data_IF_426492941900
#
_entry.id   IF_426492941900
#
_cell.length_a   1.000
_cell.length_b   1.000
_cell.length_c   1.000
_cell.angle_alpha   90.00
_cell.angle_beta   90.00
_cell.angle_gamma   90.00
#
_symmetry.space_group_name_H-M   'P 1'
#
loop_
_entity.id
_entity.type
_entity.pdbx_description
1 polymer ?
#
# COMPACT_ATOMS: atom_id res chain seq x y z
N UNK A 1 17.44 -20.62 4.21
CA UNK A 1 18.05 -19.84 2.80
C UNK A 1 19.29 -20.20 2.41
N UNK A 2 19.83 -20.75 3.21
CA UNK A 2 21.13 -21.06 3.00
C UNK A 2 21.79 -22.20 1.46
N UNK A 3 20.53 -22.92 1.67
CA UNK A 3 20.70 -24.05 0.28
C UNK A 3 20.34 -23.78 -1.31
N UNK A 4 20.20 -22.36 -1.11
CA UNK A 4 20.02 -22.25 -2.78
C UNK A 4 20.55 -21.74 -3.63
N UNK A 5 21.02 -22.18 -4.36
CA UNK A 5 21.92 -21.48 -5.87
C UNK A 5 21.91 -19.62 -5.79
N UNK A 6 23.40 -19.26 -4.95
CA UNK A 6 22.76 -17.85 -4.87
C UNK A 6 22.94 -16.90 -7.14
N UNK A 7 23.18 -18.28 -7.76
CA UNK A 7 23.36 -18.06 -9.37
C UNK A 7 22.16 -18.17 -10.24
N UNK A 8 20.90 -18.95 -10.15
CA UNK A 8 20.27 -18.96 -10.83
C UNK A 8 19.63 -17.82 -11.61
N UNK A 9 19.92 -17.59 -12.98
CA UNK A 9 19.38 -16.57 -13.87
C UNK A 9 17.96 -16.49 -13.98
N UNK A 10 17.65 -15.15 -13.84
CA UNK A 10 16.31 -14.89 -14.37
C UNK A 10 15.54 -15.08 -15.35
N UNK A 11 14.45 -15.78 -15.38
CA UNK A 11 13.80 -16.22 -16.61
C UNK A 11 13.87 -14.68 -17.69
N UNK A 12 14.01 -15.01 -19.12
CA UNK A 12 13.83 -13.74 -20.24
C UNK A 12 12.15 -13.59 -20.13
N UNK A 13 12.05 -12.41 -20.13
CA UNK A 13 10.52 -12.42 -20.01
C UNK A 13 10.53 -11.00 -21.02
N UNK A 14 9.41 -11.27 -21.73
CA UNK A 14 9.38 -9.68 -22.48
C UNK A 14 8.07 -9.11 -22.04
N UNK A 15 7.98 -7.59 -22.22
CA UNK A 15 6.77 -6.53 -21.85
C UNK A 15 5.53 -7.05 -22.12
N UNK A 16 5.41 -8.18 -23.04
CA UNK A 16 4.32 -8.80 -23.54
C UNK A 16 3.29 -9.71 -22.72
N UNK A 17 4.56 -10.38 -22.15
CA UNK A 17 4.52 -11.53 -21.50
C UNK A 17 3.92 -11.87 -20.01
N UNK A 18 2.88 -12.67 -19.63
CA UNK A 18 1.94 -11.98 -18.79
C UNK A 18 2.78 -12.34 -17.28
N UNK A 19 2.67 -11.62 -16.54
CA UNK A 19 3.09 -11.55 -14.87
C UNK A 19 2.10 -11.82 -14.31
N UNK A 20 0.79 -11.53 -14.41
CA UNK A 20 -0.12 -11.85 -12.95
C UNK A 20 -1.18 -12.02 -14.03
N UNK A 21 -1.79 -13.20 -13.19
CA UNK A 21 -3.18 -13.77 -13.68
C UNK A 21 -3.96 -13.66 -11.99
N UNK A 22 -4.68 -12.87 -12.24
CA UNK A 22 -5.82 -13.07 -10.58
C UNK A 22 -7.48 -13.12 -11.14
N UNK A 23 -7.90 -14.07 -10.09
CA UNK A 23 -9.27 -14.16 -10.18
C UNK A 23 -10.18 -13.23 -9.60
N UNK A 24 -11.13 -12.60 -9.43
CA UNK A 24 -11.55 -11.73 -9.40
C UNK A 24 -13.56 -12.50 -8.95
N UNK A 25 -14.21 -12.75 -8.25
CA UNK A 25 -15.44 -13.11 -7.96
C UNK A 25 -16.56 -12.71 -9.37
N UNK A 26 -16.42 -11.46 -10.01
CA UNK A 26 -16.64 -10.98 -10.90
C UNK A 26 -18.39 -10.50 -10.56
N UNK A 27 -19.07 -9.61 -11.10
CA UNK A 27 -20.50 -8.94 -10.78
C UNK A 27 -21.38 -10.25 -11.47
N UNK A 28 -21.08 -11.05 -12.34
CA UNK A 28 -22.19 -11.93 -13.43
C UNK A 28 -21.95 -13.29 -12.45
N UNK A 29 -21.37 -13.76 -10.92
CA UNK A 29 -21.65 -15.09 -10.30
C UNK A 29 -20.14 -16.29 -10.98
N UNK A 30 -19.56 -15.41 -11.89
CA UNK A 30 -18.17 -15.94 -12.76
C UNK A 30 -17.40 -15.49 -12.13
N UNK A 31 -16.10 -16.57 -12.05
CA UNK A 31 -14.69 -15.67 -11.61
C UNK A 31 -14.18 -15.12 -13.08
N UNK A 32 -13.64 -13.79 -12.79
CA UNK A 32 -13.24 -13.12 -13.79
C UNK A 32 -11.33 -13.43 -13.97
N UNK A 33 -10.67 -13.78 -15.31
CA UNK A 33 -9.42 -13.80 -14.83
C UNK A 33 -9.03 -12.49 -15.15
N UNK A 34 -8.39 -11.68 -14.61
CA UNK A 34 -7.13 -10.40 -14.50
C UNK A 34 -6.15 -10.60 -15.34
N UNK A 35 -5.78 -10.29 -16.39
CA UNK A 35 -4.21 -10.09 -16.79
C UNK A 35 -3.76 -8.76 -16.61
N UNK A 36 -2.39 -8.88 -16.14
CA UNK A 36 -1.48 -7.46 -16.65
C UNK A 36 0.10 -8.29 -16.86
N UNK A 37 0.04 -7.78 -17.95
CA UNK A 37 1.31 -7.87 -18.88
C UNK A 37 2.83 -7.46 -18.30
N UNK A 38 4.22 -7.95 -18.35
CA UNK A 38 4.85 -7.53 -17.80
C UNK A 38 5.56 -5.91 -17.58
N UNK A 39 5.40 -5.24 -19.08
CA UNK A 39 6.08 -4.34 -19.28
C UNK A 39 5.01 -3.10 -18.85
N UNK A 40 3.46 -3.33 -19.21
CA UNK A 40 2.61 -2.22 -18.72
C UNK A 40 2.83 -2.22 -16.99
N UNK A 41 2.21 -3.34 -16.52
CA UNK A 41 2.07 -3.79 -15.15
C UNK A 41 3.20 -2.98 -14.25
N UNK A 42 3.94 -3.33 -14.45
CA UNK A 42 5.70 -3.12 -13.70
C UNK A 42 6.03 -1.49 -13.65
N UNK A 43 5.79 -0.98 -15.06
CA UNK A 43 5.51 0.40 -15.34
C UNK A 43 5.21 1.08 -14.13
N UNK A 44 3.58 0.85 -14.50
CA UNK A 44 2.78 1.37 -13.50
C UNK A 44 3.07 1.40 -11.80
N UNK A 45 3.20 0.13 -11.41
CA UNK A 45 3.52 -0.50 -10.16
C UNK A 45 4.51 0.57 -9.34
N UNK A 46 6.21 0.87 -10.58
CA UNK A 46 6.72 1.44 -10.19
C UNK A 46 7.00 2.56 -10.53
N UNK A 47 6.48 3.62 -10.94
CA UNK A 47 6.04 4.70 -11.06
C UNK A 47 5.33 5.25 -10.14
N UNK A 48 4.11 4.38 -10.13
CA UNK A 48 3.09 5.21 -8.72
C UNK A 48 3.60 4.71 -7.30
N UNK A 49 4.53 3.39 -7.17
CA UNK A 49 5.26 3.53 -6.05
C UNK A 49 6.09 4.95 -5.46
N UNK A 50 6.77 5.33 -6.57
CA UNK A 50 7.57 6.12 -6.48
C UNK A 50 7.11 7.59 -5.88
N UNK A 51 6.20 8.15 -6.83
CA UNK A 51 5.47 8.77 -6.42
C UNK A 51 4.34 9.52 -5.62
N UNK A 52 3.74 8.36 -5.64
CA UNK A 52 2.56 8.24 -4.45
C UNK A 52 3.18 8.17 -2.95
N UNK A 53 4.39 7.17 -2.97
CA UNK A 53 4.87 7.36 -1.70
C UNK A 53 6.12 8.07 -1.12
N UNK A 54 6.41 8.98 -2.60
CA UNK A 54 7.36 10.18 -2.27
C UNK A 54 9.03 9.03 -1.46
N UNK A 55 8.92 8.06 -2.25
CA UNK A 55 10.04 6.74 -2.09
C UNK A 55 11.21 7.79 -2.29
N UNK A 56 11.97 7.56 -0.90
CA UNK A 56 13.12 8.30 -0.84
C UNK A 56 14.16 6.93 -0.33
N UNK A 57 14.87 6.51 -1.55
CA UNK A 57 16.05 5.80 -1.51
C UNK A 57 17.03 5.83 -0.59
N UNK A 58 17.47 4.46 0.00
CA UNK A 58 18.71 4.51 1.08
C UNK A 58 17.73 4.75 2.27
N UNK A 59 16.43 5.69 2.46
CA UNK A 59 16.44 6.50 3.65
C UNK A 59 14.97 5.69 4.17
N UNK A 60 14.06 5.32 3.13
CA UNK A 60 12.48 4.97 3.31
C UNK A 60 12.74 3.09 4.05
N UNK A 61 11.85 3.37 5.18
CA UNK A 61 11.12 1.84 5.52
C UNK A 61 9.74 1.84 5.19
N UNK A 62 9.18 1.05 4.41
CA UNK A 62 8.44 1.28 3.96
C UNK A 62 7.55 -0.13 3.73
N UNK A 63 6.24 -0.45 4.73
CA UNK A 63 5.45 -1.60 4.97
C UNK A 63 3.92 -1.02 4.79
N UNK A 64 4.12 -1.94 3.72
CA UNK A 64 2.25 -2.47 3.07
C UNK A 64 1.88 -3.67 3.71
N UNK A 65 0.52 -3.07 4.76
CA UNK A 65 0.02 -4.32 5.54
C UNK A 65 -0.82 -4.92 4.97
N UNK A 66 -1.02 -5.34 3.78
CA UNK A 66 -2.18 -6.10 2.81
C UNK A 66 -1.45 -7.59 2.71
N UNK A 67 -2.67 -8.65 2.66
CA UNK A 67 -2.07 -10.07 2.82
C UNK A 67 -1.82 -9.90 1.10
N UNK A 68 -0.72 -10.94 1.04
CA UNK A 68 -0.31 -11.15 -0.46
C UNK A 68 -1.47 -12.34 -1.47
N UNK A 69 -2.64 -12.43 -1.15
CA UNK A 69 -3.91 -13.26 -1.89
C UNK A 69 -4.76 -11.97 -2.49
N UNK A 70 -4.37 -10.82 -2.28
CA UNK A 70 -4.66 -9.62 -2.82
C UNK A 70 -4.19 -8.87 -3.90
N UNK A 71 -4.35 -8.16 -4.85
CA UNK A 71 -3.90 -7.54 -5.70
C UNK A 71 -2.86 -6.64 -5.46
N UNK A 72 -3.34 -5.87 -4.14
CA UNK A 72 -2.42 -4.48 -3.31
C UNK A 72 -1.11 -5.49 -2.37
N UNK A 73 -1.10 -6.99 -2.57
CA UNK A 73 -0.01 -7.49 -1.64
C UNK A 73 0.64 -7.95 -3.04
N UNK A 74 0.59 -8.11 -4.32
CA UNK A 74 1.68 -7.88 -5.49
C UNK A 74 1.97 -7.13 -5.85
N UNK A 75 1.38 -6.08 -5.76
CA UNK A 75 1.26 -4.58 -6.56
C UNK A 75 2.36 -3.74 -5.39
N UNK A 76 2.61 -3.49 -4.37
CA UNK A 76 2.75 -2.89 -3.21
C UNK A 76 3.51 -3.52 -1.81
N UNK A 77 3.61 -4.61 -2.05
CA UNK A 77 4.34 -5.61 -1.49
C UNK A 77 5.53 -6.42 -1.88
N UNK A 78 5.17 -6.83 -3.33
CA UNK A 78 6.69 -7.24 -3.75
C UNK A 78 7.10 -6.47 -5.18
N UNK A 79 5.65 -5.84 -6.03
CA UNK A 79 6.50 -5.43 -7.14
C UNK A 79 6.67 -4.02 -6.83
N UNK A 80 5.97 -3.01 -6.55
CA UNK A 80 6.32 -1.98 -6.49
C UNK A 80 7.48 -1.41 -6.02
N UNK A 81 7.61 -1.99 -4.24
CA UNK A 81 9.10 -1.97 -3.60
C UNK A 81 10.29 -2.39 -4.28
N UNK A 82 10.37 -3.24 -4.66
CA UNK A 82 11.43 -4.11 -5.26
C UNK A 82 11.69 -3.62 -6.23
N UNK A 83 10.90 -3.01 -7.58
CA UNK A 83 11.51 -2.37 -8.64
C UNK A 83 12.01 -1.40 -7.97
N UNK A 84 11.64 -0.39 -6.64
CA UNK A 84 12.29 1.16 -6.46
C UNK A 84 13.46 0.65 -5.71
N UNK A 85 13.98 -0.34 -5.54
CA UNK A 85 14.85 -0.66 -4.19
C UNK A 85 14.41 -0.48 -3.09
N UNK A 86 13.69 -0.47 -2.72
CA UNK A 86 13.45 0.36 -0.99
C UNK A 86 13.66 -0.86 -0.37
N UNK A 87 13.67 -0.57 1.25
CA UNK A 87 13.85 -1.46 2.41
C UNK A 87 12.46 -1.74 2.41
N UNK A 88 11.92 -2.45 3.19
CA UNK A 88 10.44 -2.68 3.17
C UNK A 88 10.44 -3.96 4.10
N UNK A 89 9.50 -3.87 5.21
CA UNK A 89 8.66 -4.95 6.22
C UNK A 89 7.60 -6.23 5.66
N UNK A 90 8.37 -7.21 5.40
CA UNK A 90 7.16 -8.26 5.58
C UNK A 90 7.06 -8.90 6.28
N UNK A 91 5.64 -9.07 7.00
CA UNK A 91 5.10 -9.92 8.04
C UNK A 91 3.73 -10.77 8.16
N UNK A 92 4.64 -12.00 8.66
CA UNK A 92 3.77 -13.23 8.31
C UNK A 92 2.68 -13.31 9.71
N UNK A 93 1.57 -13.17 9.74
CA UNK A 93 0.89 -13.09 10.79
C UNK A 93 -0.66 -12.29 10.75
N UNK A 94 -1.06 -12.09 11.59
CA UNK A 94 -2.64 -11.36 12.12
C UNK A 94 -2.16 -10.33 12.61
N UNK A 95 -2.75 -8.75 12.63
CA UNK A 95 -2.90 -7.95 13.41
C UNK A 95 -2.54 -8.00 14.90
N UNK A 96 -3.31 -8.89 15.20
CA UNK A 96 -3.46 -8.81 16.86
C UNK A 96 -2.64 -10.29 17.48
N UNK A 97 -2.08 -10.60 16.80
CA UNK A 97 -0.70 -11.69 16.96
C UNK A 97 0.69 -11.08 17.06
N UNK A 98 1.44 -11.43 18.43
CA UNK A 98 0.89 -12.20 19.74
C UNK A 98 -0.38 -11.39 20.14
N UNK A 99 -0.60 -10.10 20.28
CA UNK A 99 -1.09 -9.22 21.25
C UNK A 99 -1.54 -8.20 20.34
N UNK A 100 -2.25 -7.18 20.66
CA UNK A 100 -2.85 -6.04 19.90
C UNK A 100 -1.80 -4.93 19.45
N UNK A 101 -0.34 -4.60 19.89
CA UNK A 101 0.47 -4.07 20.05
C UNK A 101 1.63 -4.52 18.70
N UNK A 102 1.19 -5.45 18.42
CA UNK A 102 2.38 -6.24 17.32
C UNK A 102 2.36 -5.23 16.22
N UNK A 103 1.52 -4.44 15.45
CA UNK A 103 1.84 -3.62 14.31
C UNK A 103 2.55 -2.72 15.21
N UNK A 104 2.59 -1.85 15.91
CA UNK A 104 3.20 -0.66 16.67
C UNK A 104 4.74 -1.00 16.93
N UNK A 105 4.67 -1.94 17.62
CA UNK A 105 6.42 -2.56 18.10
C UNK A 105 7.28 -2.85 16.59
N UNK A 106 6.48 -3.39 15.82
CA UNK A 106 7.01 -3.26 14.24
C UNK A 106 7.17 -2.56 13.81
N UNK A 107 6.75 -1.31 13.93
CA UNK A 107 6.80 0.34 13.43
C UNK A 107 7.75 1.02 13.91
N UNK A 108 7.84 0.95 15.48
CA UNK A 108 8.69 1.30 16.35
C UNK A 108 10.36 0.72 16.33
N UNK A 109 10.70 -0.25 16.47
CA UNK A 109 11.51 -1.53 16.36
C UNK A 109 12.66 -2.02 15.15
N UNK A 110 11.88 -1.41 13.49
CA UNK A 110 12.17 -0.82 12.31
C UNK A 110 12.39 0.02 11.83
N UNK A 111 11.36 1.43 12.52
CA UNK A 111 11.57 2.91 11.93
C UNK A 111 10.83 2.98 10.69
N UNK A 112 9.26 2.18 10.47
CA UNK A 112 8.68 2.30 9.74
C UNK A 112 8.35 3.95 9.30
N UNK A 113 8.76 4.35 8.10
CA UNK A 113 8.70 5.99 7.65
C UNK A 113 7.28 5.61 6.59
N UNK A 114 6.95 4.72 6.10
CA UNK A 114 5.70 4.40 5.28
C UNK A 114 5.18 3.57 5.63
N UNK A 115 3.74 3.77 5.90
CA UNK A 115 2.94 2.93 6.30
C UNK A 115 1.66 2.88 5.55
N UNK A 116 1.27 1.91 4.82
CA UNK A 116 0.07 1.25 3.63
C UNK A 116 -1.02 0.45 4.38
N UNK A 117 -2.10 0.89 4.69
CA UNK A 117 -2.92 -0.24 4.80
C UNK A 117 -4.64 -0.02 4.56
N UNK A 118 -5.76 -1.46 4.84
CA UNK A 118 -7.00 -0.68 4.52
C UNK A 118 -7.75 -0.04 6.02
N UNK A 119 -8.58 0.55 5.94
CA UNK A 119 -9.07 1.42 6.30
C UNK A 119 -10.39 0.23 7.67
N UNK A 120 -10.49 -1.22 7.08
CA UNK A 120 -10.92 -2.19 7.87
C UNK A 120 -9.73 -2.36 9.19
N UNK A 121 -8.69 -1.97 9.16
CA UNK A 121 -7.37 -2.16 9.82
C UNK A 121 -7.19 -0.96 11.20
N UNK A 122 -7.52 -0.06 10.33
CA UNK A 122 -7.39 1.40 11.10
C UNK A 122 -8.56 1.63 11.95
N UNK A 123 -10.02 1.06 11.73
CA UNK A 123 -11.22 1.09 12.40
C UNK A 123 -10.99 0.00 13.42
N UNK A 124 -10.00 -1.18 13.30
CA UNK A 124 -9.92 -1.63 13.92
C UNK A 124 -8.87 -1.42 15.33
N UNK A 125 -7.56 -0.78 14.78
CA UNK A 125 -7.05 0.21 15.46
C UNK A 125 -7.98 0.97 16.41
N UNK A 126 -8.81 1.78 15.92
CA UNK A 126 -9.60 2.41 16.67
C UNK A 126 -10.39 2.18 17.77
N UNK A 127 -10.92 0.63 17.70
CA UNK A 127 -11.88 -0.09 18.52
C UNK A 127 -11.08 -0.61 19.88
N UNK A 128 -9.92 -0.63 19.42
CA UNK A 128 -8.74 -1.37 20.77
C UNK A 128 -8.12 -0.11 21.23
N UNK A 129 -7.99 1.19 20.83
CA UNK A 129 -8.02 2.16 21.73
C UNK A 129 -6.77 3.37 21.67
N UNK A 130 -6.83 4.11 21.69
CA UNK A 130 -5.57 5.18 21.51
C UNK A 130 -4.10 5.09 22.33
N UNK A 131 -4.61 4.03 23.46
CA UNK A 131 -3.70 3.65 24.19
C UNK A 131 -2.84 3.20 23.94
N UNK A 132 -2.74 1.59 22.68
CA UNK A 132 -2.21 1.02 22.00
C UNK A 132 -1.22 1.89 21.60
N UNK A 133 -1.79 3.04 20.34
CA UNK A 133 -0.31 3.10 19.68
C UNK A 133 0.42 4.03 20.64
N UNK A 134 -0.12 4.70 21.65
CA UNK A 134 0.45 5.92 22.04
C UNK A 134 1.09 5.53 22.95
N UNK A 135 1.66 3.85 23.30
CA UNK A 135 2.25 3.19 24.47
C UNK A 135 4.02 3.02 23.50
N UNK A 136 3.64 3.24 21.87
CA UNK A 136 5.04 3.19 20.93
C UNK A 136 5.23 4.50 20.21
N UNK A 137 7.04 4.68 19.85
CA UNK A 137 7.02 5.66 19.37
C UNK A 137 6.81 4.79 18.00
N UNK A 138 6.35 6.17 17.25
CA UNK A 138 5.32 6.23 15.94
C UNK A 138 6.32 7.81 14.90
N UNK A 139 7.39 8.26 15.81
CA UNK A 139 7.78 9.27 14.91
C UNK A 139 8.70 9.01 13.93
N UNK A 140 9.20 7.87 13.40
CA UNK A 140 9.43 7.67 12.02
C UNK A 140 8.61 7.87 10.98
N UNK A 141 7.24 7.28 11.69
CA UNK A 141 5.81 7.43 9.82
C UNK A 141 6.43 9.32 9.68
N UNK A 142 6.58 9.16 8.16
CA UNK A 142 6.27 10.41 7.68
C UNK A 142 5.49 10.29 6.53
N UNK A 143 4.73 9.12 5.95
CA UNK A 143 3.92 8.89 5.19
C UNK A 143 2.98 7.59 5.90
N UNK A 144 1.80 8.35 5.56
CA UNK A 144 0.41 7.18 5.69
C UNK A 144 -0.18 6.97 4.43
N UNK A 145 -0.82 5.97 4.48
CA UNK A 145 -1.85 5.37 2.92
C UNK A 145 -2.96 4.80 3.33
N UNK A 146 -3.95 4.82 2.86
CA UNK A 146 -5.16 4.02 2.92
C UNK A 146 -5.65 3.57 1.42
N UNK A 147 -5.32 2.02 1.19
CA UNK A 147 -6.23 1.44 0.63
C UNK A 147 -7.34 0.32 0.27
N UNK A 148 -8.06 -0.28 -0.85
CA UNK A 148 -8.86 -1.13 -1.05
C UNK A 148 -9.83 -1.10 -0.68
N UNK A 149 -10.75 0.46 0.08
CA UNK A 149 -12.05 0.23 0.58
C UNK A 149 -11.77 2.05 0.42
N UNK A 150 -13.42 2.60 0.59
CA UNK A 150 -13.34 4.29 1.05
C UNK A 150 -13.41 4.21 2.26
N UNK A 151 -11.93 5.01 2.93
CA UNK A 151 -11.74 5.36 4.22
C UNK A 151 -12.87 6.84 4.50
N UNK A 152 -13.97 6.53 5.54
CA UNK A 152 -14.18 7.45 5.56
C UNK A 152 -13.79 8.43 7.09
N UNK A 153 -13.91 9.69 6.73
CA UNK A 153 -13.59 11.29 7.42
C UNK A 153 -13.30 10.81 8.70
N UNK A 154 -13.79 10.40 9.72
CA UNK A 154 -13.23 10.04 11.07
C UNK A 154 -12.16 9.42 10.99
N UNK A 155 -12.15 8.12 10.52
CA UNK A 155 -10.69 6.79 10.88
C UNK A 155 -9.50 7.44 9.84
N UNK A 156 -9.94 8.64 9.05
CA UNK A 156 -9.27 9.14 8.20
C UNK A 156 -7.94 10.50 8.76
N UNK A 157 -9.40 11.32 9.74
CA UNK A 157 -8.39 11.97 11.30
C UNK A 157 -7.54 11.24 12.13
N UNK A 158 -8.21 10.22 12.55
CA UNK A 158 -7.36 9.50 13.79
C UNK A 158 -6.69 9.16 13.18
N UNK A 159 -6.50 8.28 12.34
CA UNK A 159 -5.00 7.69 11.56
C UNK A 159 -4.00 8.97 11.27
N UNK A 160 -4.20 10.51 10.61
CA UNK A 160 -3.32 10.86 10.80
C UNK A 160 -3.05 11.76 12.21
N UNK A 161 -3.74 11.55 12.95
CA UNK A 161 -3.97 12.39 14.52
C UNK A 161 -2.48 11.65 15.34
N UNK A 162 -3.24 10.04 15.30
CA UNK A 162 -2.76 9.59 16.37
C UNK A 162 -1.68 8.25 15.31
N UNK A 163 -1.76 7.79 14.66
CA UNK A 163 -0.31 7.16 13.94
C UNK A 163 0.61 7.81 12.91
N UNK A 164 -0.19 9.18 12.77
CA UNK A 164 0.52 10.10 11.67
C UNK A 164 1.39 11.56 12.81
N UNK A 165 0.80 11.87 13.61
CA UNK A 165 1.49 12.80 14.70
C UNK A 165 0.90 14.18 14.24
N UNK A 166 -0.02 13.94 13.41
CA UNK A 166 -0.83 15.22 12.55
C UNK A 166 0.34 15.74 12.01
N UNK A 167 1.46 15.23 11.22
CA UNK A 167 2.22 15.36 10.73
C UNK A 167 2.87 15.06 9.45
N UNK A 168 2.71 13.24 9.65
CA UNK A 168 2.12 12.41 8.11
C UNK A 168 1.49 13.28 7.69
N UNK A 169 1.16 13.87 5.80
CA UNK A 169 0.07 13.52 4.86
C UNK A 169 -0.38 11.86 4.95
N UNK A 170 -1.48 11.68 4.66
CA UNK A 170 -2.38 10.49 3.92
C UNK A 170 -2.38 10.19 2.49
N UNK A 171 -1.80 9.70 1.82
CA UNK A 171 -2.30 9.42 0.62
C UNK A 171 -3.64 7.88 0.62
N UNK A 172 -4.84 8.63 0.02
CA UNK A 172 -5.95 8.13 -0.28
C UNK A 172 -5.56 7.29 -1.52
N UNK A 173 -5.79 6.49 -1.23
CA UNK A 173 -5.72 5.73 -3.01
C UNK A 173 -6.49 4.64 -3.22
N UNK A 174 -7.09 4.92 -4.72
CA UNK A 174 -8.46 4.34 -5.68
C UNK A 174 -7.88 3.85 -7.12
N UNK A 175 -7.98 2.26 -6.47
CA UNK A 175 -7.39 1.60 -7.99
C UNK A 175 -8.24 0.31 -7.67
N UNK A 176 -8.14 -1.06 -8.71
CA UNK A 176 -8.37 -1.79 -8.47
C UNK A 176 -7.61 -3.00 -8.94
N UNK A 177 -8.40 -4.18 -8.47
CA UNK A 177 -7.54 -5.54 -9.56
C UNK A 177 -7.36 -5.31 -10.91
N UNK A 178 -8.17 -5.06 -11.38
CA UNK A 178 -8.51 -4.71 -13.35
C UNK A 178 -7.18 -3.08 -13.32
N UNK A 179 -7.16 -2.55 -12.70
CA UNK A 179 -5.91 -1.66 -12.71
C UNK A 179 -4.44 -1.75 -12.19
N UNK A 180 -4.21 -2.71 -11.67
CA UNK A 180 -2.90 -3.30 -11.08
C UNK A 180 -2.20 -2.29 -10.29
N UNK A 181 -2.68 -1.10 -10.08
CA UNK A 181 -1.88 -0.21 -9.77
C UNK A 181 -2.45 1.22 -9.43
N UNK A 182 -2.29 1.86 -8.49
CA UNK A 182 -3.04 3.03 -8.24
C UNK A 182 -3.16 4.51 -9.78
N UNK A 183 -4.17 4.27 -9.55
CA UNK A 183 -4.80 5.88 -10.41
C UNK A 183 -5.20 7.10 -9.95
N UNK A 184 -5.98 6.97 -9.07
CA UNK A 184 -6.41 8.70 -8.39
C UNK A 184 -6.00 8.13 -6.78
N UNK A 185 -5.52 9.19 -6.79
CA UNK A 185 -4.47 9.61 -5.75
C UNK A 185 -3.76 10.94 -5.09
N UNK A 186 -3.87 11.64 -4.20
CA UNK A 186 -3.04 12.98 -3.57
C UNK A 186 -1.65 12.47 -3.71
N UNK A 187 -0.79 13.68 -4.02
CA UNK A 187 0.77 13.73 -4.44
C UNK A 187 1.15 14.44 -2.72
N UNK A 188 2.06 13.45 -2.34
CA UNK A 188 2.76 14.36 -1.09
C UNK A 188 3.17 15.82 -1.46
N UNK A 189 3.09 16.73 -0.46
CA UNK A 189 3.72 18.11 -0.88
C UNK A 189 2.86 18.93 -2.25
N UNK A 190 2.14 17.80 -2.70
CA UNK A 190 1.51 18.64 -4.07
C UNK A 190 -0.19 18.82 -4.14
N UNK A 191 -0.46 18.04 -3.79
CA UNK A 191 -1.97 18.18 -3.60
C UNK A 191 -2.55 18.37 -2.29
N UNK A 192 -3.26 19.21 -1.94
CA UNK A 192 -3.96 19.75 -0.45
C UNK A 192 -5.41 18.27 -0.71
N UNK A 193 -5.12 17.42 0.58
CA UNK A 193 -5.98 16.70 1.13
C UNK A 193 -7.04 16.80 1.88
N UNK A 194 -8.23 15.72 1.57
CA UNK A 194 -9.76 15.92 2.10
C UNK A 194 -10.10 14.45 2.38
N UNK A 195 -10.39 14.64 4.01
CA UNK A 195 -10.40 13.43 4.74
C UNK A 195 -11.91 12.87 3.80
N UNK A 196 -11.37 11.23 3.65
CA UNK A 196 -12.33 10.84 2.50
C UNK A 196 -12.58 10.66 1.09
N UNK A 197 -11.51 11.52 0.51
CA UNK A 197 -11.01 11.49 -1.14
C UNK A 197 -9.88 11.15 -1.73
N UNK A 198 -9.86 10.12 -2.02
CA UNK A 198 -8.47 9.84 -3.28
C UNK A 198 -8.24 11.13 -4.17
N UNK A 199 -9.12 12.21 -4.10
CA UNK A 199 -8.36 13.65 -4.85
C UNK A 199 -8.87 13.36 -6.70
N UNK A 200 -7.60 13.37 -7.00
CA UNK A 200 -7.39 13.67 -8.30
C UNK A 200 -6.51 12.41 -9.33
N UNK A 201 -7.13 12.31 -10.28
CA UNK A 201 -5.96 11.61 -11.08
C UNK A 201 -5.10 11.71 -11.34
N UNK A 202 -3.92 10.48 -11.14
CA UNK A 202 -2.84 10.68 -11.58
C UNK A 202 -2.20 10.86 -13.20
N UNK A 203 -1.21 11.79 -13.38
CA UNK A 203 -0.79 11.97 -14.62
C UNK A 203 -0.71 10.91 -15.78
N UNK A 204 -1.49 10.97 -16.71
CA UNK A 204 -1.79 9.94 -17.59
C UNK A 204 -2.99 9.39 -17.33
N UNK A 205 -3.97 10.00 -16.59
CA UNK A 205 -5.11 8.93 -16.05
C UNK A 205 -6.21 9.78 -16.49
N UNK A 206 -7.53 9.00 -17.00
CA UNK A 206 -8.53 10.40 -17.21
C UNK A 206 -9.64 9.61 -16.60
N UNK A 207 -10.28 10.18 -15.82
CA UNK A 207 -11.12 9.95 -15.13
C UNK A 207 -12.80 10.89 -15.17
N UNK A 208 -13.70 9.95 -15.29
CA UNK A 208 -15.17 10.37 -15.41
C UNK A 208 -15.99 10.22 -14.39
N UNK A 209 -17.42 10.77 -13.77
CA UNK A 209 -18.17 10.50 -13.31
C UNK A 209 -19.22 10.19 -14.66
N UNK A 210 -20.03 9.43 -14.28
CA UNK A 210 -21.24 8.80 -15.14
C UNK A 210 -22.01 8.23 -14.54
N UNK A 211 -23.38 8.69 -15.13
CA UNK A 211 -24.97 8.35 -14.27
C UNK A 211 -25.01 7.05 -15.19
#
# INVERSE_FOLDING_TARGET
>A
RDAQPASEPAATVKSSDVTIQLYTSGTTGKPKGIVHSSGGYLTQVSYTFHYVFDHKEGRDVFWCGADIGWVTGHSYLVYGPLSNGATEVVYEGTPNSPNEHRHFEIIEKYGVTTYYIAPTLIRTFMKWGRQIPDAHDLSSIRLLGSVGEPINPEAWKWYREVIGGNSAPIVDTWWQTETGAIMISPLPGVTATKPGSAMKPLPGISANIVD
#
